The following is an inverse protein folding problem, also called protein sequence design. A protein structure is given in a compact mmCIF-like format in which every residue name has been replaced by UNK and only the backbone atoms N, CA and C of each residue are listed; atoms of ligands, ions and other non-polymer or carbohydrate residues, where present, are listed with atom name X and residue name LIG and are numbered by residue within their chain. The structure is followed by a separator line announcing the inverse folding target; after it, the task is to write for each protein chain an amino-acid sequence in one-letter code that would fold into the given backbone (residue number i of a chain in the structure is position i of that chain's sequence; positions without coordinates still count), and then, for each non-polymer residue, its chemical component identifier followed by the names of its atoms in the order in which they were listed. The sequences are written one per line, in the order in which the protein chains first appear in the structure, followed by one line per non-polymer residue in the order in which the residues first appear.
data_IF_751494972271
#
_entry.id   IF_751494972271
#
_cell.length_a   1.000
_cell.length_b   1.000
_cell.length_c   1.000
_cell.angle_alpha   90.00
_cell.angle_beta   90.00
_cell.angle_gamma   90.00
#
_symmetry.space_group_name_H-M   'P 1'
#
loop_
_entity.id
_entity.type
_entity.pdbx_description
1 polymer ?
2 non-polymer ?
3 water ?
#
# COMPACT_ATOMS: atom_id res chain seq x y z
N UNK A 5 50.62 -25.21 34.17
CA UNK A 5 51.34 -25.85 35.32
C UNK A 5 50.38 -26.34 36.42
N UNK A 6 49.37 -25.52 36.74
CA UNK A 6 48.29 -25.91 37.67
C UNK A 6 47.51 -27.14 37.19
N UNK A 7 47.35 -27.24 35.86
CA UNK A 7 46.59 -28.31 35.22
C UNK A 7 46.95 -28.32 33.74
N UNK A 8 47.00 -29.51 33.14
CA UNK A 8 47.26 -29.65 31.72
C UNK A 8 46.51 -30.78 31.06
N UNK A 9 47.14 -31.38 30.05
CA UNK A 9 46.48 -32.28 29.09
C UNK A 9 45.34 -31.52 28.40
N UNK A 10 45.71 -30.46 27.62
CA UNK A 10 44.72 -29.53 27.07
C UNK A 10 43.79 -30.15 26.02
N UNK A 11 44.23 -31.23 25.37
CA UNK A 11 43.40 -31.94 24.39
C UNK A 11 42.15 -32.56 25.06
N UNK A 12 42.32 -33.07 26.29
CA UNK A 12 41.23 -33.66 27.06
C UNK A 12 40.38 -32.57 27.76
N UNK A 13 41.01 -31.45 28.09
CA UNK A 13 40.29 -30.26 28.59
C UNK A 13 39.37 -29.71 27.49
N UNK A 14 39.82 -29.75 26.25
CA UNK A 14 39.01 -29.33 25.10
C UNK A 14 37.80 -30.26 24.89
N UNK A 15 38.02 -31.57 25.00
CA UNK A 15 36.93 -32.56 24.90
C UNK A 15 36.02 -32.57 26.15
N UNK A 16 36.53 -32.12 27.29
CA UNK A 16 35.71 -31.89 28.48
C UNK A 16 34.61 -30.88 28.14
N UNK A 17 35.02 -29.69 27.68
CA UNK A 17 34.07 -28.64 27.29
C UNK A 17 33.18 -29.01 26.10
N UNK A 18 33.70 -29.85 25.20
CA UNK A 18 32.95 -30.29 24.01
C UNK A 18 31.79 -31.23 24.35
N UNK A 19 32.10 -32.33 25.04
CA UNK A 19 31.07 -33.29 25.46
C UNK A 19 30.10 -32.68 26.48
N UNK A 20 30.60 -31.79 27.34
CA UNK A 20 29.77 -31.06 28.30
C UNK A 20 28.76 -30.14 27.61
N UNK A 21 29.19 -29.50 26.52
CA UNK A 21 28.33 -28.61 25.73
C UNK A 21 27.27 -29.32 24.89
N UNK A 22 27.56 -30.54 24.44
CA UNK A 22 26.64 -31.32 23.61
C UNK A 22 25.38 -31.79 24.35
N UNK A 23 25.47 -31.93 25.67
CA UNK A 23 24.31 -32.28 26.51
C UNK A 23 23.36 -31.08 26.64
N UNK A 24 23.93 -29.86 26.61
CA UNK A 24 23.15 -28.62 26.64
C UNK A 24 22.42 -28.31 25.32
N UNK A 25 23.00 -28.69 24.18
CA UNK A 25 22.32 -28.57 22.88
C UNK A 25 21.12 -29.54 22.82
N UNK A 26 21.29 -30.73 23.38
CA UNK A 26 20.18 -31.66 23.61
C UNK A 26 19.16 -31.11 24.63
N UNK A 27 19.66 -30.38 25.65
CA UNK A 27 18.81 -29.71 26.65
C UNK A 27 18.12 -28.41 26.18
N UNK A 28 18.61 -27.82 25.08
CA UNK A 28 17.95 -26.70 24.35
C UNK A 28 18.25 -25.25 24.78
N UNK A 29 18.89 -25.02 25.93
CA UNK A 29 19.33 -23.65 26.26
C UNK A 29 20.70 -23.40 25.62
N UNK A 30 20.70 -22.56 24.59
CA UNK A 30 21.81 -22.45 23.64
C UNK A 30 22.90 -21.44 24.03
N UNK A 31 22.55 -20.37 24.72
CA UNK A 31 23.53 -19.34 25.10
C UNK A 31 24.57 -19.88 26.09
N UNK A 32 24.15 -20.80 26.95
CA UNK A 32 25.07 -21.49 27.88
C UNK A 32 25.91 -22.54 27.16
N UNK A 33 25.30 -23.27 26.22
CA UNK A 33 26.02 -24.22 25.36
C UNK A 33 27.07 -23.52 24.49
N UNK A 34 26.67 -22.38 23.92
CA UNK A 34 27.54 -21.55 23.07
C UNK A 34 28.84 -21.13 23.75
N UNK A 35 28.74 -20.62 24.98
CA UNK A 35 29.90 -20.13 25.73
C UNK A 35 30.81 -21.28 26.23
N UNK A 36 30.22 -22.47 26.41
CA UNK A 36 30.99 -23.65 26.82
C UNK A 36 31.90 -24.12 25.67
N UNK A 37 31.43 -24.01 24.43
CA UNK A 37 32.24 -24.30 23.25
C UNK A 37 33.38 -23.29 23.05
N UNK A 38 33.12 -22.02 23.36
CA UNK A 38 34.12 -20.94 23.25
C UNK A 38 35.35 -21.17 24.13
N UNK A 39 35.16 -21.79 25.30
CA UNK A 39 36.26 -22.07 26.22
C UNK A 39 37.12 -23.26 25.78
N UNK A 40 36.53 -24.22 25.09
CA UNK A 40 37.28 -25.28 24.40
C UNK A 40 38.16 -24.74 23.29
N UNK A 41 37.67 -23.73 22.58
CA UNK A 41 38.45 -22.99 21.57
C UNK A 41 39.59 -22.16 22.17
N UNK A 42 39.34 -21.55 23.33
CA UNK A 42 40.33 -20.72 24.03
C UNK A 42 41.57 -21.50 24.51
N UNK A 43 41.40 -22.80 24.76
CA UNK A 43 42.51 -23.70 25.12
C UNK A 43 43.58 -23.78 24.00
N UNK A 44 43.14 -23.76 22.75
CA UNK A 44 44.03 -23.75 21.57
C UNK A 44 44.94 -24.99 21.51
N UNK A 45 44.32 -26.16 21.51
CA UNK A 45 45.04 -27.42 21.43
C UNK A 45 45.38 -27.77 19.99
N UNK A 46 46.49 -28.48 19.80
CA UNK A 46 46.92 -28.96 18.47
C UNK A 46 46.16 -30.25 18.13
N UNK A 47 44.89 -30.09 17.75
CA UNK A 47 44.01 -31.21 17.39
C UNK A 47 42.91 -30.70 16.45
N UNK A 48 42.82 -31.30 15.26
CA UNK A 48 41.91 -30.81 14.22
C UNK A 48 40.46 -31.20 14.47
N UNK A 49 40.20 -32.48 14.71
CA UNK A 49 38.84 -33.01 14.91
C UNK A 49 38.11 -32.40 16.11
N UNK A 50 38.86 -32.11 17.18
CA UNK A 50 38.30 -31.43 18.36
C UNK A 50 37.92 -29.97 18.01
N UNK A 51 38.84 -29.24 17.40
CA UNK A 51 38.60 -27.83 17.01
C UNK A 51 37.52 -27.69 15.93
N UNK A 52 37.51 -28.61 14.97
CA UNK A 52 36.49 -28.66 13.92
C UNK A 52 35.08 -28.79 14.52
N UNK A 53 34.92 -29.74 15.44
CA UNK A 53 33.64 -29.96 16.13
C UNK A 53 33.22 -28.77 16.99
N UNK A 54 34.18 -28.15 17.67
CA UNK A 54 33.91 -26.96 18.49
C UNK A 54 33.42 -25.76 17.64
N UNK A 55 34.02 -25.55 16.48
CA UNK A 55 33.60 -24.48 15.57
C UNK A 55 32.24 -24.77 14.91
N UNK A 56 32.02 -26.02 14.51
CA UNK A 56 30.75 -26.45 13.91
C UNK A 56 29.59 -26.43 14.90
N UNK A 57 29.86 -26.80 16.15
CA UNK A 57 28.85 -26.77 17.21
C UNK A 57 28.47 -25.34 17.63
N UNK A 58 29.46 -24.45 17.72
CA UNK A 58 29.20 -23.05 18.07
C UNK A 58 28.43 -22.32 16.96
N UNK A 59 28.73 -22.66 15.71
CA UNK A 59 27.94 -22.18 14.56
C UNK A 59 26.46 -22.58 14.65
N UNK A 60 26.23 -23.82 15.09
CA UNK A 60 24.86 -24.33 15.31
C UNK A 60 24.13 -23.56 16.41
N UNK A 61 24.85 -23.22 17.47
CA UNK A 61 24.30 -22.41 18.58
C UNK A 61 23.93 -20.99 18.12
N UNK A 62 24.77 -20.40 17.27
CA UNK A 62 24.52 -19.06 16.73
C UNK A 62 23.36 -19.04 15.75
N UNK A 63 23.13 -20.15 15.05
CA UNK A 63 21.99 -20.31 14.15
C UNK A 63 20.67 -20.40 14.91
N UNK A 64 20.66 -21.15 16.01
CA UNK A 64 19.50 -21.22 16.91
C UNK A 64 19.24 -19.89 17.62
N UNK A 65 20.30 -19.19 18.00
CA UNK A 65 20.21 -17.81 18.53
C UNK A 65 19.79 -16.78 17.46
N UNK A 66 19.93 -17.13 16.19
CA UNK A 66 19.58 -16.28 15.03
C UNK A 66 20.58 -15.13 14.82
N UNK A 67 21.84 -15.38 15.18
CA UNK A 67 22.96 -14.50 14.84
C UNK A 67 23.63 -15.10 13.61
N UNK A 68 23.16 -14.68 12.43
CA UNK A 68 23.44 -15.38 11.17
C UNK A 68 24.84 -15.12 10.60
N UNK A 69 25.36 -13.91 10.78
CA UNK A 69 26.73 -13.56 10.35
C UNK A 69 27.81 -14.26 11.20
N UNK A 70 27.60 -14.32 12.51
CA UNK A 70 28.51 -15.06 13.41
C UNK A 70 28.52 -16.57 13.13
N UNK A 71 27.36 -17.10 12.73
CA UNK A 71 27.23 -18.51 12.31
C UNK A 71 28.06 -18.81 11.06
N UNK A 72 28.01 -17.90 10.09
CA UNK A 72 28.80 -18.02 8.85
C UNK A 72 30.30 -18.00 9.13
N UNK A 73 30.73 -17.19 10.09
CA UNK A 73 32.14 -17.04 10.43
C UNK A 73 32.69 -18.28 11.17
N UNK A 74 31.89 -18.86 12.06
CA UNK A 74 32.27 -20.11 12.74
C UNK A 74 32.22 -21.32 11.81
N UNK A 75 31.32 -21.31 10.83
CA UNK A 75 31.33 -22.31 9.76
C UNK A 75 32.58 -22.20 8.89
N UNK A 76 32.97 -20.96 8.55
CA UNK A 76 34.19 -20.71 7.75
C UNK A 76 35.45 -21.26 8.42
N UNK A 77 35.58 -21.03 9.72
CA UNK A 77 36.71 -21.55 10.50
C UNK A 77 36.71 -23.08 10.60
N UNK A 78 35.53 -23.68 10.69
CA UNK A 78 35.38 -25.14 10.65
C UNK A 78 35.79 -25.70 9.28
N UNK A 79 35.39 -25.02 8.21
CA UNK A 79 35.73 -25.46 6.84
C UNK A 79 37.20 -25.25 6.44
N UNK A 80 37.90 -24.36 7.15
CA UNK A 80 39.35 -24.20 6.98
C UNK A 80 40.11 -25.45 7.50
N UNK A 81 39.57 -26.08 8.53
CA UNK A 81 40.11 -27.33 9.09
C UNK A 81 39.64 -28.55 8.28
N UNK A 82 38.34 -28.60 7.98
CA UNK A 82 37.74 -29.68 7.16
C UNK A 82 36.82 -29.07 6.08
N UNK A 83 37.34 -28.84 4.85
CA UNK A 83 36.49 -28.28 3.79
C UNK A 83 35.44 -29.24 3.19
N UNK A 84 35.37 -30.48 3.66
CA UNK A 84 34.33 -31.43 3.26
C UNK A 84 33.34 -31.75 4.40
N UNK A 85 33.13 -30.79 5.30
CA UNK A 85 32.13 -30.89 6.37
C UNK A 85 30.79 -30.37 5.82
N UNK A 86 29.92 -31.30 5.43
CA UNK A 86 28.63 -30.96 4.83
C UNK A 86 27.65 -30.24 5.78
N UNK A 87 27.77 -30.50 7.09
CA UNK A 87 26.96 -29.80 8.12
C UNK A 87 27.16 -28.28 8.11
N UNK A 88 28.41 -27.84 7.93
CA UNK A 88 28.75 -26.40 7.92
C UNK A 88 28.28 -25.66 6.67
N UNK A 89 28.22 -26.34 5.54
CA UNK A 89 27.69 -25.77 4.29
C UNK A 89 26.17 -25.52 4.37
N UNK A 90 25.44 -26.45 4.98
CA UNK A 90 24.00 -26.29 5.24
C UNK A 90 23.71 -25.05 6.09
N UNK A 91 24.51 -24.84 7.14
CA UNK A 91 24.30 -23.75 8.09
C UNK A 91 24.64 -22.38 7.51
N UNK A 92 25.72 -22.29 6.73
CA UNK A 92 26.03 -21.07 5.97
C UNK A 92 24.90 -20.74 5.01
N UNK A 93 24.40 -21.76 4.31
CA UNK A 93 23.31 -21.60 3.36
C UNK A 93 22.02 -21.11 4.03
N UNK A 94 21.65 -21.73 5.15
CA UNK A 94 20.46 -21.31 5.91
C UNK A 94 20.62 -19.93 6.53
N UNK A 95 21.82 -19.62 7.03
CA UNK A 95 22.12 -18.30 7.59
C UNK A 95 21.99 -17.18 6.54
N UNK A 96 22.55 -17.42 5.34
CA UNK A 96 22.44 -16.48 4.21
C UNK A 96 21.00 -16.32 3.73
N UNK A 97 20.26 -17.44 3.70
CA UNK A 97 18.83 -17.45 3.35
C UNK A 97 18.00 -16.54 4.26
N UNK A 98 18.26 -16.64 5.57
CA UNK A 98 17.57 -15.82 6.58
C UNK A 98 17.94 -14.33 6.56
N UNK A 99 19.08 -14.00 5.95
CA UNK A 99 19.49 -12.60 5.72
C UNK A 99 19.03 -12.04 4.36
N UNK A 100 18.17 -12.78 3.64
CA UNK A 100 17.72 -12.42 2.29
C UNK A 100 18.88 -12.19 1.33
N UNK A 101 19.80 -13.16 1.31
CA UNK A 101 20.90 -13.21 0.35
C UNK A 101 20.88 -14.60 -0.29
N UNK A 102 19.98 -14.75 -1.26
CA UNK A 102 19.66 -16.05 -1.87
C UNK A 102 20.76 -16.57 -2.77
N UNK A 103 21.51 -15.66 -3.40
CA UNK A 103 22.65 -16.04 -4.25
C UNK A 103 23.79 -16.63 -3.44
N UNK A 104 24.11 -16.00 -2.31
CA UNK A 104 25.11 -16.54 -1.37
C UNK A 104 24.63 -17.85 -0.72
N UNK A 105 23.33 -17.96 -0.49
CA UNK A 105 22.72 -19.20 0.00
C UNK A 105 22.81 -20.33 -1.02
N UNK A 106 22.56 -20.01 -2.29
CA UNK A 106 22.60 -21.02 -3.37
C UNK A 106 24.02 -21.48 -3.69
N UNK A 107 24.98 -20.55 -3.69
CA UNK A 107 26.40 -20.87 -3.95
C UNK A 107 26.96 -21.91 -2.98
N UNK A 108 26.69 -21.71 -1.68
CA UNK A 108 27.18 -22.60 -0.64
C UNK A 108 26.58 -24.01 -0.75
N UNK A 109 25.26 -24.06 -0.97
CA UNK A 109 24.54 -25.34 -1.12
C UNK A 109 24.87 -26.04 -2.44
N UNK A 110 25.10 -25.27 -3.50
CA UNK A 110 25.54 -25.81 -4.78
C UNK A 110 26.93 -26.47 -4.68
N UNK A 111 27.83 -25.85 -3.92
CA UNK A 111 29.18 -26.39 -3.72
C UNK A 111 29.13 -27.73 -2.95
N UNK A 112 28.28 -27.80 -1.93
CA UNK A 112 28.07 -29.04 -1.18
C UNK A 112 27.42 -30.12 -2.04
N UNK A 113 26.45 -29.72 -2.86
CA UNK A 113 25.71 -30.65 -3.71
C UNK A 113 26.57 -31.21 -4.84
N UNK A 114 27.23 -30.33 -5.58
CA UNK A 114 28.04 -30.73 -6.73
C UNK A 114 29.34 -31.44 -6.35
N UNK A 115 30.00 -31.00 -5.27
CA UNK A 115 31.40 -31.36 -5.00
C UNK A 115 31.70 -32.12 -3.70
N UNK A 116 30.73 -32.29 -2.80
CA UNK A 116 30.95 -33.02 -1.53
C UNK A 116 30.06 -34.27 -1.46
N UNK A 117 28.74 -34.08 -1.39
CA UNK A 117 27.79 -35.20 -1.34
C UNK A 117 26.48 -34.84 -2.05
N UNK A 118 26.27 -35.35 -3.29
CA UNK A 118 24.99 -35.16 -3.99
C UNK A 118 23.77 -35.82 -3.33
N UNK A 119 24.00 -36.91 -2.59
CA UNK A 119 22.91 -37.64 -1.91
C UNK A 119 22.40 -36.99 -0.63
N UNK A 120 23.11 -35.98 -0.09
CA UNK A 120 22.74 -35.36 1.18
C UNK A 120 21.38 -34.64 1.10
N UNK A 121 20.47 -35.01 2.00
CA UNK A 121 19.08 -34.56 1.95
C UNK A 121 18.84 -33.12 2.42
N UNK A 122 19.61 -32.68 3.43
CA UNK A 122 19.51 -31.31 3.94
C UNK A 122 19.96 -30.25 2.93
N UNK A 123 20.94 -30.61 2.09
CA UNK A 123 21.43 -29.73 1.03
C UNK A 123 20.43 -29.65 -0.14
N UNK A 124 19.85 -30.79 -0.51
CA UNK A 124 18.82 -30.84 -1.55
C UNK A 124 17.56 -30.04 -1.17
N UNK A 125 17.11 -30.20 0.07
CA UNK A 125 15.98 -29.43 0.61
C UNK A 125 16.23 -27.92 0.56
N UNK A 126 17.41 -27.51 0.98
CA UNK A 126 17.82 -26.10 0.95
C UNK A 126 17.81 -25.53 -0.48
N UNK A 127 18.24 -26.34 -1.44
CA UNK A 127 18.15 -25.99 -2.87
C UNK A 127 16.70 -25.73 -3.33
N UNK A 128 15.79 -26.63 -2.94
CA UNK A 128 14.37 -26.51 -3.27
C UNK A 128 13.71 -25.32 -2.59
N UNK A 129 14.09 -25.06 -1.33
CA UNK A 129 13.60 -23.91 -0.58
C UNK A 129 14.12 -22.59 -1.16
N UNK A 130 15.40 -22.56 -1.54
CA UNK A 130 15.97 -21.40 -2.26
C UNK A 130 15.28 -21.19 -3.61
N UNK A 131 15.00 -22.28 -4.32
CA UNK A 131 14.31 -22.22 -5.62
C UNK A 131 12.90 -21.62 -5.51
N UNK A 132 12.13 -22.09 -4.53
CA UNK A 132 10.77 -21.61 -4.30
C UNK A 132 10.71 -20.14 -3.88
N UNK A 133 11.57 -19.75 -2.95
CA UNK A 133 11.65 -18.37 -2.47
C UNK A 133 12.12 -17.40 -3.57
N UNK A 134 12.99 -17.88 -4.47
CA UNK A 134 13.41 -17.10 -5.66
C UNK A 134 12.22 -16.69 -6.54
N UNK A 135 11.37 -17.68 -6.87
CA UNK A 135 10.27 -17.48 -7.83
C UNK A 135 8.96 -16.96 -7.22
N UNK A 136 8.76 -17.19 -5.91
CA UNK A 136 7.66 -16.56 -5.19
C UNK A 136 7.88 -15.05 -5.03
N UNK A 137 9.15 -14.66 -4.87
CA UNK A 137 9.54 -13.23 -4.84
C UNK A 137 9.39 -12.59 -6.22
N UNK A 138 9.63 -13.37 -7.27
CA UNK A 138 9.39 -12.96 -8.66
C UNK A 138 7.90 -12.70 -8.93
N UNK A 139 7.05 -13.64 -8.50
CA UNK A 139 5.58 -13.50 -8.62
C UNK A 139 5.03 -12.32 -7.81
N UNK A 140 5.67 -12.03 -6.67
CA UNK A 140 5.36 -10.85 -5.86
C UNK A 140 5.78 -9.56 -6.55
N UNK A 141 6.95 -9.57 -7.19
CA UNK A 141 7.50 -8.39 -7.89
C UNK A 141 6.68 -8.03 -9.12
N UNK A 142 6.43 -9.03 -9.98
CA UNK A 142 5.64 -8.81 -11.21
C UNK A 142 4.13 -8.65 -11.00
N UNK A 143 3.66 -8.79 -9.75
CA UNK A 143 2.31 -8.39 -9.36
C UNK A 143 2.29 -6.95 -8.85
N UNK A 144 3.25 -6.62 -7.98
CA UNK A 144 3.40 -5.25 -7.45
C UNK A 144 3.66 -4.22 -8.54
N UNK A 145 4.55 -4.55 -9.46
CA UNK A 145 5.01 -3.60 -10.48
C UNK A 145 4.00 -3.38 -11.62
N UNK A 146 3.25 -4.42 -11.99
CA UNK A 146 2.15 -4.27 -12.96
C UNK A 146 1.00 -3.42 -12.41
N UNK A 147 0.71 -3.57 -11.10
CA UNK A 147 -0.40 -2.88 -10.46
C UNK A 147 -0.08 -1.41 -10.21
N UNK A 148 1.19 -1.10 -9.88
CA UNK A 148 1.66 0.28 -9.79
C UNK A 148 1.64 0.97 -11.16
N UNK A 149 1.93 0.21 -12.22
CA UNK A 149 1.89 0.70 -13.59
C UNK A 149 0.44 0.91 -14.06
N UNK A 150 -0.43 -0.04 -13.73
CA UNK A 150 -1.87 0.06 -14.02
C UNK A 150 -2.54 1.21 -13.27
N UNK A 151 -2.14 1.41 -12.01
CA UNK A 151 -2.60 2.54 -11.19
C UNK A 151 -2.19 3.86 -11.85
N UNK A 152 -0.93 3.93 -12.30
CA UNK A 152 -0.37 5.12 -12.94
C UNK A 152 -1.02 5.40 -14.30
N UNK A 153 -1.33 4.33 -15.05
CA UNK A 153 -2.05 4.45 -16.33
C UNK A 153 -3.46 5.03 -16.14
N UNK A 154 -4.15 4.60 -15.09
CA UNK A 154 -5.47 5.15 -14.75
C UNK A 154 -5.41 6.63 -14.31
N UNK A 155 -4.37 6.99 -13.57
CA UNK A 155 -4.21 8.36 -13.04
C UNK A 155 -3.85 9.39 -14.12
N UNK A 156 -2.96 9.03 -15.04
CA UNK A 156 -2.58 9.92 -16.16
C UNK A 156 -3.75 10.11 -17.15
N UNK A 157 -4.48 9.04 -17.42
CA UNK A 157 -5.62 9.08 -18.34
C UNK A 157 -6.78 9.93 -17.78
N UNK A 158 -6.90 9.98 -16.44
CA UNK A 158 -7.91 10.79 -15.77
C UNK A 158 -7.55 12.29 -15.74
N UNK A 159 -6.27 12.59 -15.54
CA UNK A 159 -5.77 13.97 -15.57
C UNK A 159 -5.83 14.57 -16.98
N UNK A 160 -5.42 13.77 -17.97
CA UNK A 160 -5.53 14.15 -19.38
C UNK A 160 -6.96 14.50 -19.75
N UNK A 161 -7.89 13.63 -19.35
CA UNK A 161 -9.33 13.84 -19.55
C UNK A 161 -9.83 15.16 -18.94
N UNK A 162 -9.46 15.40 -17.68
CA UNK A 162 -9.91 16.60 -16.95
C UNK A 162 -9.25 17.89 -17.45
N UNK A 163 -8.00 17.81 -17.89
CA UNK A 163 -7.32 18.96 -18.51
C UNK A 163 -7.89 19.25 -19.90
N UNK A 164 -8.22 18.18 -20.65
CA UNK A 164 -8.85 18.29 -21.97
C UNK A 164 -10.24 18.95 -21.90
N UNK A 165 -11.00 18.57 -20.88
CA UNK A 165 -12.35 19.13 -20.64
C UNK A 165 -12.36 20.50 -19.95
N UNK A 166 -11.18 21.03 -19.59
CA UNK A 166 -11.02 22.32 -18.89
C UNK A 166 -11.74 22.34 -17.53
N UNK A 167 -11.57 21.27 -16.77
CA UNK A 167 -12.20 21.12 -15.46
C UNK A 167 -11.22 21.50 -14.36
N UNK A 168 -11.56 22.56 -13.62
CA UNK A 168 -10.82 22.96 -12.42
C UNK A 168 -11.44 22.27 -11.18
N UNK A 169 -10.58 21.78 -10.30
CA UNK A 169 -10.98 21.10 -9.06
C UNK A 169 -10.45 21.88 -7.86
N UNK A 170 -11.34 22.56 -7.14
CA UNK A 170 -11.00 23.34 -5.95
C UNK A 170 -11.38 22.56 -4.69
N UNK A 171 -10.38 22.02 -4.01
CA UNK A 171 -10.59 21.25 -2.77
C UNK A 171 -10.93 22.12 -1.56
N UNK A 172 -11.81 21.62 -0.69
CA UNK A 172 -12.27 22.31 0.52
C UNK A 172 -11.82 21.57 1.79
N UNK A 173 -11.70 22.31 2.89
CA UNK A 173 -11.23 21.73 4.16
C UNK A 173 -12.26 20.83 4.87
N UNK A 174 -13.55 21.12 4.70
CA UNK A 174 -14.63 20.37 5.36
C UNK A 174 -15.66 19.80 4.37
N UNK A 175 -15.32 18.67 3.71
CA UNK A 175 -16.32 17.91 2.95
C UNK A 175 -17.11 17.00 3.88
N UNK A 176 -18.43 16.96 3.71
CA UNK A 176 -19.27 15.97 4.40
C UNK A 176 -18.88 14.55 3.96
N UNK A 177 -19.02 13.60 4.88
CA UNK A 177 -18.41 12.25 4.77
C UNK A 177 -18.76 11.40 3.54
N UNK A 178 -19.82 11.76 2.82
CA UNK A 178 -20.16 11.08 1.55
C UNK A 178 -19.19 11.42 0.41
N UNK A 179 -18.74 12.67 0.35
CA UNK A 179 -17.77 13.11 -0.67
C UNK A 179 -16.35 12.54 -0.49
N UNK A 180 -15.95 12.25 0.75
CA UNK A 180 -14.56 11.88 1.05
C UNK A 180 -14.16 10.46 0.57
N UNK A 181 -15.12 9.68 0.09
CA UNK A 181 -14.85 8.37 -0.52
C UNK A 181 -14.09 8.52 -1.85
N UNK A 182 -14.50 9.49 -2.66
CA UNK A 182 -13.79 9.84 -3.90
C UNK A 182 -14.09 8.91 -5.05
N UNK A 183 -15.13 9.25 -5.83
CA UNK A 183 -15.59 8.43 -6.96
C UNK A 183 -15.74 9.25 -8.25
N UNK A 184 -14.66 9.36 -9.01
CA UNK A 184 -14.67 9.99 -10.33
C UNK A 184 -13.86 9.12 -11.30
N UNK A 185 -14.41 8.86 -12.49
CA UNK A 185 -13.79 7.96 -13.46
C UNK A 185 -14.25 8.19 -14.91
N UNK A 186 -13.58 7.49 -15.83
CA UNK A 186 -14.00 7.37 -17.22
C UNK A 186 -14.73 6.03 -17.40
N UNK A 187 -15.67 5.98 -18.35
CA UNK A 187 -16.44 4.77 -18.65
C UNK A 187 -15.51 3.68 -19.18
N UNK A 188 -14.74 4.04 -20.22
CA UNK A 188 -13.56 3.28 -20.62
C UNK A 188 -12.37 3.97 -19.95
N UNK A 189 -11.78 3.33 -18.90
CA UNK A 189 -10.71 4.02 -18.16
C UNK A 189 -9.37 4.22 -18.93
N UNK A 190 -9.22 3.57 -20.08
CA UNK A 190 -8.06 3.79 -20.96
C UNK A 190 -8.33 4.73 -22.15
N UNK A 191 -9.61 4.98 -22.45
CA UNK A 191 -10.01 5.93 -23.49
C UNK A 191 -10.51 7.22 -22.83
N UNK A 192 -9.72 8.30 -22.95
CA UNK A 192 -10.08 9.62 -22.38
C UNK A 192 -11.01 10.47 -23.26
N UNK A 193 -11.63 9.83 -24.27
CA UNK A 193 -12.72 10.42 -25.05
C UNK A 193 -14.10 9.85 -24.67
N UNK A 194 -14.12 8.76 -23.89
CA UNK A 194 -15.36 8.23 -23.32
C UNK A 194 -15.84 9.09 -22.15
N UNK A 195 -17.08 8.85 -21.73
CA UNK A 195 -17.75 9.71 -20.74
C UNK A 195 -17.05 9.76 -19.39
N UNK A 196 -16.77 10.98 -18.91
CA UNK A 196 -16.34 11.18 -17.53
C UNK A 196 -17.57 11.17 -16.64
N UNK A 197 -17.50 10.40 -15.56
CA UNK A 197 -18.59 10.22 -14.61
C UNK A 197 -18.12 10.72 -13.24
N UNK A 198 -18.87 11.64 -12.65
CA UNK A 198 -18.55 12.20 -11.33
C UNK A 198 -19.78 12.23 -10.41
N UNK A 199 -19.55 12.29 -9.07
CA UNK A 199 -20.70 12.34 -8.14
C UNK A 199 -21.23 13.76 -8.03
N UNK A 200 -22.35 13.92 -7.32
CA UNK A 200 -22.98 15.23 -7.17
C UNK A 200 -23.57 15.43 -5.78
N UNK A 201 -23.17 16.52 -5.13
CA UNK A 201 -23.88 17.05 -3.96
C UNK A 201 -24.99 17.94 -4.48
N UNK A 202 -26.23 17.57 -4.17
CA UNK A 202 -27.40 18.40 -4.52
C UNK A 202 -27.89 19.07 -3.24
N UNK A 203 -27.80 20.40 -3.20
CA UNK A 203 -28.13 21.18 -2.00
C UNK A 203 -29.50 21.83 -2.15
N UNK A 204 -30.33 21.65 -1.12
CA UNK A 204 -31.61 22.37 -0.99
C UNK A 204 -31.47 23.27 0.24
N UNK A 205 -30.89 24.49 0.06
CA UNK A 205 -30.51 25.34 1.20
C UNK A 205 -31.68 25.94 1.98
N UNK A 206 -32.84 26.09 1.34
CA UNK A 206 -34.04 26.63 2.01
C UNK A 206 -34.59 25.66 3.05
N UNK A 207 -34.44 24.36 2.81
CA UNK A 207 -34.94 23.29 3.69
C UNK A 207 -33.88 22.69 4.61
N UNK A 208 -32.60 23.03 4.39
CA UNK A 208 -31.45 22.42 5.08
C UNK A 208 -31.46 20.89 4.92
N UNK A 209 -31.45 20.46 3.66
CA UNK A 209 -31.41 19.04 3.31
C UNK A 209 -30.59 18.88 2.03
N UNK A 210 -29.94 17.73 1.88
CA UNK A 210 -29.15 17.44 0.68
C UNK A 210 -29.27 15.99 0.22
N UNK A 211 -29.19 15.80 -1.10
CA UNK A 211 -29.06 14.47 -1.71
C UNK A 211 -27.62 14.29 -2.19
N UNK A 212 -27.17 13.04 -2.22
CA UNK A 212 -25.87 12.69 -2.80
C UNK A 212 -26.06 11.52 -3.76
N UNK A 213 -26.09 11.82 -5.06
CA UNK A 213 -26.12 10.81 -6.12
C UNK A 213 -24.66 10.45 -6.41
N UNK A 214 -24.36 9.16 -6.38
CA UNK A 214 -22.98 8.66 -6.48
C UNK A 214 -22.33 8.78 -7.84
N UNK A 215 -23.11 8.64 -8.91
CA UNK A 215 -22.58 8.68 -10.27
C UNK A 215 -23.51 9.44 -11.22
N UNK A 216 -22.97 10.50 -11.82
CA UNK A 216 -23.65 11.31 -12.83
C UNK A 216 -22.74 11.44 -14.03
N UNK A 217 -23.22 11.02 -15.20
CA UNK A 217 -22.49 11.19 -16.45
C UNK A 217 -22.42 12.68 -16.82
N UNK A 218 -21.31 13.07 -17.45
CA UNK A 218 -21.09 14.46 -17.86
C UNK A 218 -22.04 14.93 -18.96
N UNK A 219 -22.46 14.02 -19.84
CA UNK A 219 -23.41 14.33 -20.91
C UNK A 219 -24.87 14.42 -20.44
N UNK A 220 -25.13 14.09 -19.16
CA UNK A 220 -26.43 14.34 -18.53
C UNK A 220 -26.69 15.84 -18.43
N UNK A 221 -27.92 16.26 -18.76
CA UNK A 221 -28.32 17.65 -18.63
C UNK A 221 -28.73 17.98 -17.21
N UNK A 222 -28.84 19.27 -16.91
CA UNK A 222 -29.26 19.76 -15.60
C UNK A 222 -30.72 19.38 -15.36
N UNK A 223 -31.56 19.55 -16.38
CA UNK A 223 -32.97 19.14 -16.32
C UNK A 223 -33.15 17.66 -15.98
N UNK A 224 -32.34 16.80 -16.59
CA UNK A 224 -32.43 15.34 -16.37
C UNK A 224 -32.08 14.93 -14.94
N UNK A 225 -31.06 15.55 -14.35
CA UNK A 225 -30.69 15.30 -12.96
C UNK A 225 -31.73 15.84 -11.99
N UNK A 226 -32.27 17.02 -12.29
CA UNK A 226 -33.38 17.62 -11.51
C UNK A 226 -34.64 16.76 -11.56
N UNK A 227 -34.97 16.23 -12.74
CA UNK A 227 -36.09 15.30 -12.91
C UNK A 227 -35.97 14.04 -12.03
N UNK A 228 -34.74 13.55 -11.88
CA UNK A 228 -34.48 12.30 -11.16
C UNK A 228 -34.62 12.45 -9.64
N UNK A 229 -33.95 13.47 -9.08
CA UNK A 229 -33.93 13.68 -7.62
C UNK A 229 -35.26 14.13 -7.01
N UNK A 230 -36.04 14.93 -7.76
CA UNK A 230 -37.33 15.44 -7.30
C UNK A 230 -38.55 14.58 -7.67
N UNK A 231 -38.32 13.41 -8.28
CA UNK A 231 -39.41 12.56 -8.75
C UNK A 231 -40.26 11.98 -7.62
N UNK A 232 -39.58 11.36 -6.64
CA UNK A 232 -40.27 10.77 -5.49
C UNK A 232 -40.99 11.80 -4.64
N UNK A 233 -42.02 11.39 -3.87
CA UNK A 233 -42.62 12.33 -2.93
C UNK A 233 -41.67 12.65 -1.79
N UNK A 234 -41.48 13.93 -1.50
CA UNK A 234 -40.44 14.36 -0.57
C UNK A 234 -40.95 14.28 0.87
N UNK A 235 -40.44 13.29 1.61
CA UNK A 235 -40.61 13.21 3.07
C UNK A 235 -39.76 14.26 3.79
N UNK A 236 -38.78 14.82 3.08
CA UNK A 236 -37.70 15.58 3.68
C UNK A 236 -38.06 17.04 3.93
N UNK A 237 -38.79 17.66 2.99
CA UNK A 237 -39.01 19.10 3.01
C UNK A 237 -40.11 19.52 3.98
N UNK A 238 -39.72 19.73 5.24
CA UNK A 238 -40.61 20.18 6.31
C UNK A 238 -40.74 21.71 6.37
N UNK A 239 -39.65 22.42 6.08
CA UNK A 239 -39.63 23.90 6.13
C UNK A 239 -40.55 24.55 5.07
N UNK A 240 -40.69 25.87 5.16
CA UNK A 240 -41.56 26.65 4.27
C UNK A 240 -41.22 26.49 2.78
N UNK A 241 -42.27 26.53 1.95
CA UNK A 241 -42.13 26.42 0.50
C UNK A 241 -41.82 25.02 0.00
N UNK A 242 -42.44 24.02 0.63
CA UNK A 242 -42.28 22.61 0.22
C UNK A 242 -42.97 22.27 -1.11
N UNK A 243 -44.14 22.87 -1.34
CA UNK A 243 -44.94 22.62 -2.55
C UNK A 243 -44.29 23.09 -3.85
N UNK A 244 -43.40 24.09 -3.75
CA UNK A 244 -42.66 24.60 -4.91
C UNK A 244 -41.60 23.65 -5.49
N UNK A 245 -41.18 22.64 -4.72
CA UNK A 245 -40.14 21.70 -5.18
C UNK A 245 -40.66 20.70 -6.23
N UNK A 246 -40.70 21.16 -7.47
CA UNK A 246 -40.96 20.32 -8.65
C UNK A 246 -40.05 20.80 -9.79
N UNK A 247 -39.75 19.92 -10.78
CA UNK A 247 -38.83 20.29 -11.87
C UNK A 247 -39.18 21.57 -12.63
N UNK A 248 -40.48 21.80 -12.86
CA UNK A 248 -40.98 22.99 -13.56
C UNK A 248 -40.75 24.29 -12.75
N UNK A 249 -40.88 24.20 -11.43
CA UNK A 249 -40.88 25.37 -10.54
C UNK A 249 -39.55 25.69 -9.82
N UNK A 250 -38.54 24.83 -9.95
CA UNK A 250 -37.23 25.07 -9.32
C UNK A 250 -36.21 25.66 -10.29
N UNK A 251 -35.14 26.20 -9.72
CA UNK A 251 -33.97 26.70 -10.47
C UNK A 251 -32.70 26.14 -9.85
N UNK A 252 -31.65 26.03 -10.67
CA UNK A 252 -30.38 25.42 -10.27
C UNK A 252 -29.26 26.45 -10.34
N UNK A 253 -28.46 26.52 -9.27
CA UNK A 253 -27.36 27.48 -9.15
C UNK A 253 -26.06 26.78 -8.79
N UNK A 254 -24.95 27.35 -9.25
CA UNK A 254 -23.61 26.76 -9.03
C UNK A 254 -22.57 27.85 -8.73
N UNK A 255 -21.58 27.48 -7.92
CA UNK A 255 -20.54 28.41 -7.46
C UNK A 255 -19.44 28.56 -8.52
N UNK A 256 -18.95 29.79 -8.70
CA UNK A 256 -17.84 30.09 -9.62
C UNK A 256 -16.48 30.02 -8.89
N UNK A 257 -15.39 30.12 -9.66
CA UNK A 257 -14.03 30.14 -9.09
C UNK A 257 -13.76 31.41 -8.30
N UNK A 258 -14.33 32.54 -8.73
CA UNK A 258 -14.24 33.81 -8.01
C UNK A 258 -14.91 33.77 -6.63
N UNK A 259 -15.97 32.96 -6.50
CA UNK A 259 -16.71 32.80 -5.24
C UNK A 259 -18.20 33.10 -5.34
N UNK A 260 -18.61 33.76 -6.43
CA UNK A 260 -20.01 34.15 -6.65
C UNK A 260 -20.89 33.00 -7.11
N UNK A 261 -21.88 33.32 -7.94
CA UNK A 261 -22.85 32.34 -8.44
C UNK A 261 -23.16 32.51 -9.92
N UNK A 262 -23.61 31.42 -10.54
CA UNK A 262 -24.24 31.45 -11.86
C UNK A 262 -25.45 30.50 -11.85
N UNK A 263 -26.53 30.94 -12.49
CA UNK A 263 -27.69 30.10 -12.77
C UNK A 263 -27.31 29.08 -13.84
N UNK A 264 -27.32 27.79 -13.47
CA UNK A 264 -27.06 26.72 -14.42
C UNK A 264 -28.32 26.49 -15.26
N UNK A 265 -28.16 26.61 -16.59
CA UNK A 265 -29.26 26.41 -17.53
C UNK A 265 -29.72 24.96 -17.56
N UNK A 266 -31.04 24.75 -17.58
CA UNK A 266 -31.62 23.41 -17.53
C UNK A 266 -31.35 22.58 -18.79
N UNK A 267 -31.26 23.24 -19.94
CA UNK A 267 -30.89 22.58 -21.20
C UNK A 267 -29.42 22.13 -21.26
N UNK A 268 -28.54 22.83 -20.54
CA UNK A 268 -27.10 22.59 -20.65
C UNK A 268 -26.67 21.28 -19.99
N UNK A 269 -25.68 20.62 -20.59
CA UNK A 269 -25.00 19.48 -19.98
C UNK A 269 -24.01 19.97 -18.93
N UNK A 270 -23.64 19.10 -18.01
CA UNK A 270 -22.60 19.41 -17.03
C UNK A 270 -21.22 19.53 -17.70
N UNK A 271 -20.99 18.78 -18.78
CA UNK A 271 -19.78 18.92 -19.60
C UNK A 271 -19.59 20.36 -20.09
N UNK A 272 -20.61 20.90 -20.74
CA UNK A 272 -20.55 22.25 -21.32
C UNK A 272 -20.47 23.35 -20.25
N UNK A 273 -21.04 23.12 -19.07
CA UNK A 273 -20.97 24.08 -17.96
C UNK A 273 -19.55 24.15 -17.37
N UNK A 274 -18.96 22.99 -17.07
CA UNK A 274 -17.60 22.93 -16.53
C UNK A 274 -16.52 23.38 -17.52
N UNK A 275 -16.74 23.14 -18.81
CA UNK A 275 -15.75 23.45 -19.86
C UNK A 275 -15.58 24.95 -20.10
N UNK A 276 -16.67 25.71 -20.04
CA UNK A 276 -16.66 27.16 -20.35
C UNK A 276 -15.55 27.94 -19.62
N UNK A 277 -14.94 28.87 -20.36
CA UNK A 277 -13.88 29.73 -19.84
C UNK A 277 -14.47 30.77 -18.88
N UNK A 278 -15.51 31.46 -19.33
CA UNK A 278 -16.22 32.46 -18.53
C UNK A 278 -17.74 32.21 -18.57
N UNK A 279 -18.40 32.06 -17.42
CA UNK A 279 -17.79 32.06 -16.09
C UNK A 279 -17.22 30.68 -15.73
N UNK A 280 -16.10 30.66 -15.01
CA UNK A 280 -15.44 29.40 -14.64
C UNK A 280 -16.17 28.73 -13.47
N UNK A 281 -16.85 27.62 -13.77
CA UNK A 281 -17.59 26.83 -12.77
C UNK A 281 -16.83 25.52 -12.49
N UNK A 282 -16.15 25.42 -11.32
CA UNK A 282 -15.35 24.23 -11.02
C UNK A 282 -16.12 23.13 -10.26
N UNK A 283 -15.47 21.98 -10.11
CA UNK A 283 -15.90 20.94 -9.17
C UNK A 283 -15.40 21.29 -7.78
N UNK A 284 -15.97 20.67 -6.75
CA UNK A 284 -15.49 20.79 -5.38
C UNK A 284 -15.31 19.40 -4.76
N UNK A 285 -14.06 19.08 -4.42
CA UNK A 285 -13.64 17.75 -3.94
C UNK A 285 -13.92 16.65 -4.96
N UNK A 286 -13.52 16.90 -6.21
CA UNK A 286 -13.75 16.00 -7.35
C UNK A 286 -15.23 15.61 -7.54
N UNK A 287 -16.12 16.56 -7.31
CA UNK A 287 -17.56 16.32 -7.42
C UNK A 287 -18.36 17.59 -7.70
N UNK A 288 -19.55 17.42 -8.27
CA UNK A 288 -20.47 18.53 -8.54
C UNK A 288 -21.09 19.06 -7.25
N UNK A 289 -21.37 20.36 -7.23
CA UNK A 289 -22.13 20.98 -6.14
C UNK A 289 -23.15 21.96 -6.73
N UNK A 290 -24.42 21.53 -6.79
CA UNK A 290 -25.52 22.37 -7.29
C UNK A 290 -26.42 22.81 -6.14
N UNK A 291 -27.18 23.89 -6.38
CA UNK A 291 -28.13 24.45 -5.41
C UNK A 291 -29.52 24.54 -6.04
N UNK A 292 -30.41 23.63 -5.65
CA UNK A 292 -31.80 23.64 -6.14
C UNK A 292 -32.65 24.48 -5.18
N UNK A 293 -33.23 25.56 -5.72
CA UNK A 293 -34.05 26.51 -4.96
C UNK A 293 -35.32 26.81 -5.77
N UNK A 294 -36.47 27.00 -5.08
CA UNK A 294 -37.69 27.46 -5.76
C UNK A 294 -37.52 28.78 -6.53
N UNK A 295 -38.23 28.89 -7.65
CA UNK A 295 -38.16 30.06 -8.54
C UNK A 295 -38.56 31.37 -7.83
N UNK A 296 -39.57 31.29 -6.98
CA UNK A 296 -40.06 32.45 -6.22
C UNK A 296 -39.12 32.94 -5.10
N UNK A 297 -38.35 32.02 -4.51
CA UNK A 297 -37.41 32.35 -3.42
C UNK A 297 -35.96 32.61 -3.88
N UNK A 298 -35.72 32.58 -5.20
CA UNK A 298 -34.37 32.72 -5.75
C UNK A 298 -33.83 34.15 -5.65
N UNK A 299 -34.69 35.13 -5.93
CA UNK A 299 -34.29 36.54 -5.86
C UNK A 299 -33.73 36.95 -4.49
N UNK A 300 -34.42 36.55 -3.43
CA UNK A 300 -33.97 36.80 -2.06
C UNK A 300 -32.75 35.99 -1.65
N UNK A 301 -32.67 34.75 -2.12
CA UNK A 301 -31.55 33.85 -1.79
C UNK A 301 -30.24 34.22 -2.49
N UNK A 302 -30.32 34.72 -3.73
CA UNK A 302 -29.12 35.20 -4.47
C UNK A 302 -28.47 36.40 -3.78
N UNK A 303 -29.30 37.31 -3.26
CA UNK A 303 -28.82 38.46 -2.47
C UNK A 303 -28.16 38.01 -1.17
N UNK A 304 -28.71 36.97 -0.55
CA UNK A 304 -28.14 36.39 0.68
C UNK A 304 -26.78 35.71 0.50
N UNK A 305 -26.44 35.28 -0.73
CA UNK A 305 -25.17 34.61 -1.01
C UNK A 305 -23.97 35.46 -0.61
N UNK A 306 -23.25 35.01 0.41
CA UNK A 306 -22.07 35.68 0.91
C UNK A 306 -20.86 35.14 0.13
N UNK A 307 -20.14 36.06 -0.52
CA UNK A 307 -19.02 35.70 -1.41
C UNK A 307 -17.82 35.17 -0.62
N UNK A 308 -17.52 35.80 0.51
CA UNK A 308 -16.40 35.38 1.38
C UNK A 308 -16.71 34.16 2.26
N UNK A 309 -17.99 33.90 2.55
CA UNK A 309 -18.40 32.69 3.26
C UNK A 309 -17.97 31.45 2.47
N UNK A 310 -18.24 31.48 1.16
CA UNK A 310 -17.83 30.41 0.24
C UNK A 310 -16.32 30.39 -0.04
N UNK A 311 -15.71 31.58 -0.13
CA UNK A 311 -14.25 31.69 -0.37
C UNK A 311 -13.39 31.07 0.75
N UNK A 312 -13.89 31.09 1.99
CA UNK A 312 -13.16 30.52 3.14
C UNK A 312 -13.68 29.13 3.58
N UNK A 313 -14.54 28.51 2.77
CA UNK A 313 -14.77 27.06 2.84
C UNK A 313 -13.60 26.29 2.23
N UNK A 314 -12.86 26.94 1.32
CA UNK A 314 -11.83 26.28 0.52
C UNK A 314 -10.54 26.06 1.30
N UNK A 315 -9.69 25.17 0.79
CA UNK A 315 -8.45 24.78 1.46
C UNK A 315 -7.37 25.85 1.37
N UNK A 316 -7.11 26.33 0.15
CA UNK A 316 -6.09 27.36 -0.09
C UNK A 316 -6.41 28.18 -1.35
#
# INVERSE_FOLDING_TARGET
LKALAYEGEPHEIAENFKKQGNELYKAKRFKDARELYSKGLAVECEDKSINESLYANRAACELELKNYRRCIEDCSKALTINPKNVKCYYRTSKAFFQLNKLEEAKSAATFANQRIDPENKSILNMLSVIDRKEQELKAKEEKQQREAQERENKKIMLESAMTLRNITNIKTHSPVELLNEGKIRLEDPMDFESQLIYPALIMYPTQDEFDFVGEVSELTTVQELVDLVLEGPQERFKKEGKENFTPKKVLVFMETKAGGLIKAGKKLTFHDILKKESPDVPLFDNALKIYIVPKVESEGWISKWDKQKALERRSV
#
